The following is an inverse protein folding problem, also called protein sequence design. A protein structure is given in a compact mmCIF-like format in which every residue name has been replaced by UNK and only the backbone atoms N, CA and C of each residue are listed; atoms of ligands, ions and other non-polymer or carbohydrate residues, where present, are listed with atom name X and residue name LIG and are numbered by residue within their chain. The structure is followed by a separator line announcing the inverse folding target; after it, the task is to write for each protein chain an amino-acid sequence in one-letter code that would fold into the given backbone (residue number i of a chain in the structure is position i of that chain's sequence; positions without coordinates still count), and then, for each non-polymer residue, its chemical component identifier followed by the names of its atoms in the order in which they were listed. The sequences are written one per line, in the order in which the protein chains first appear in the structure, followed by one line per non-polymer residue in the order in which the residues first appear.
data_IF_499492097472
#
_entry.id   IF_499492097472
#
_cell.length_a   1.000
_cell.length_b   1.000
_cell.length_c   1.000
_cell.angle_alpha   90.00
_cell.angle_beta   90.00
_cell.angle_gamma   90.00
#
_symmetry.space_group_name_H-M   'P 1'
#
loop_
_entity.id
_entity.type
_entity.pdbx_description
1 polymer ?
#
# COMPACT_ATOMS: atom_id res chain seq x y z
N UNK A 1 -38.75 51.82 31.83
CA UNK A 1 -37.15 50.90 33.34
C UNK A 1 -38.36 50.24 33.61
N UNK A 2 -37.90 48.73 33.51
CA UNK A 2 -38.74 47.39 33.82
C UNK A 2 -37.74 47.12 35.16
N UNK A 3 -38.52 47.26 35.89
CA UNK A 3 -37.71 46.83 37.51
C UNK A 3 -37.99 45.39 37.73
N UNK A 4 -37.36 44.59 37.39
CA UNK A 4 -37.54 43.19 37.78
C UNK A 4 -38.07 43.01 39.44
N UNK A 5 -39.02 42.20 39.98
CA UNK A 5 -39.27 41.75 41.45
C UNK A 5 -38.05 40.79 42.12
N UNK A 6 -37.81 40.80 43.12
CA UNK A 6 -36.45 39.64 44.11
C UNK A 6 -36.81 38.72 43.68
N UNK A 7 -38.23 37.85 43.59
CA UNK A 7 -38.56 36.76 43.37
C UNK A 7 -38.12 36.10 41.94
N UNK A 8 -38.59 37.17 40.69
CA UNK A 8 -37.90 36.67 39.45
C UNK A 8 -36.36 36.67 39.50
N UNK A 9 -35.82 37.49 39.93
CA UNK A 9 -34.15 37.40 40.05
C UNK A 9 -33.50 35.86 40.50
N UNK A 10 -34.21 35.62 41.53
CA UNK A 10 -34.41 34.33 42.79
C UNK A 10 -34.42 33.42 41.22
N UNK A 11 -35.67 33.05 40.39
CA UNK A 11 -35.74 31.70 39.89
C UNK A 11 -34.65 31.93 38.55
N UNK A 12 -34.46 33.55 38.15
CA UNK A 12 -33.46 33.15 36.94
C UNK A 12 -32.12 32.92 37.84
N UNK A 13 -31.77 33.34 38.66
CA UNK A 13 -30.44 32.50 39.32
C UNK A 13 -30.65 30.80 39.42
N UNK A 14 -31.23 30.20 39.80
CA UNK A 14 -31.75 28.97 40.06
C UNK A 14 -31.48 28.45 38.50
N UNK A 15 -32.14 28.96 37.90
CA UNK A 15 -32.09 28.25 36.80
C UNK A 15 -31.04 28.14 35.80
N UNK A 16 -30.25 29.35 35.87
CA UNK A 16 -28.63 29.45 35.36
C UNK A 16 -27.29 28.48 36.02
N UNK A 17 -27.67 28.55 37.46
CA UNK A 17 -26.61 27.10 38.21
C UNK A 17 -27.33 25.96 37.93
N UNK A 18 -28.26 25.45 37.23
CA UNK A 18 -29.12 24.16 37.04
C UNK A 18 -28.33 23.76 35.66
N UNK A 19 -28.39 25.02 34.54
CA UNK A 19 -27.65 24.68 33.53
C UNK A 19 -26.25 24.92 33.36
N UNK A 20 -25.57 25.25 34.32
CA UNK A 20 -23.72 25.56 34.21
C UNK A 20 -23.61 24.04 34.92
N UNK A 21 -24.17 23.45 36.06
CA UNK A 21 -24.01 21.99 36.37
C UNK A 21 -24.20 21.19 35.58
N UNK A 22 -25.17 21.39 34.49
CA UNK A 22 -25.85 20.39 33.59
C UNK A 22 -24.44 20.07 32.58
N UNK A 23 -24.15 21.52 32.34
CA UNK A 23 -22.82 21.69 31.44
C UNK A 23 -21.57 21.10 31.63
N UNK A 24 -21.24 21.10 33.22
CA UNK A 24 -20.26 20.67 33.60
C UNK A 24 -20.25 18.97 34.18
N UNK A 25 -21.38 18.46 33.97
CA UNK A 25 -21.70 17.03 33.78
C UNK A 25 -21.68 16.44 32.47
N UNK A 26 -21.76 17.04 31.49
CA UNK A 26 -21.76 17.32 30.33
C UNK A 26 -20.14 17.27 29.86
N UNK A 27 -19.34 17.93 30.15
CA UNK A 27 -17.91 18.16 29.79
C UNK A 27 -17.33 17.01 30.54
N UNK A 28 -17.70 16.60 31.89
CA UNK A 28 -17.09 15.45 32.03
C UNK A 28 -17.61 14.03 31.59
N UNK A 29 -18.55 13.62 31.07
CA UNK A 29 -18.96 12.47 30.46
C UNK A 29 -18.12 12.71 29.11
N UNK A 30 -17.90 13.75 28.41
CA UNK A 30 -17.22 14.08 27.38
C UNK A 30 -15.36 13.53 27.64
N UNK A 31 -15.20 14.02 28.39
CA UNK A 31 -13.76 13.87 29.11
C UNK A 31 -13.46 12.29 29.88
N UNK A 32 -14.56 11.36 30.46
CA UNK A 32 -14.32 10.16 30.62
C UNK A 32 -14.64 9.85 29.42
N UNK A 33 -15.79 9.97 28.44
CA UNK A 33 -15.23 8.95 26.91
C UNK A 33 -14.36 9.20 26.51
N UNK A 34 -13.57 10.06 26.32
CA UNK A 34 -12.38 10.52 25.24
C UNK A 34 -11.00 10.02 26.21
N UNK A 35 -11.32 9.59 27.29
CA UNK A 35 -10.56 8.90 27.89
C UNK A 35 -10.66 6.93 27.44
N UNK A 36 -10.49 6.41 26.42
CA UNK A 36 -10.52 5.37 25.90
C UNK A 36 -8.97 5.44 25.09
N UNK A 37 -7.86 5.80 24.86
CA UNK A 37 -7.48 5.34 23.92
C UNK A 37 -6.87 3.65 24.31
N UNK A 38 -7.35 2.61 24.11
CA UNK A 38 -7.76 1.57 23.82
C UNK A 38 -6.41 1.85 22.47
N UNK A 39 -5.33 1.40 23.05
CA UNK A 39 -4.12 1.17 22.33
C UNK A 39 -4.88 0.09 21.11
N UNK A 40 -4.45 0.38 20.19
CA UNK A 40 -5.39 -0.54 18.78
C UNK A 40 -4.76 -1.88 18.84
N UNK A 41 -6.02 -2.79 20.03
CA UNK A 41 -5.46 -4.38 20.01
C UNK A 41 -5.78 -4.51 18.62
N UNK A 42 -5.09 -4.00 17.71
CA UNK A 42 -5.18 -4.84 16.08
C UNK A 42 -5.19 -6.30 16.65
N UNK A 43 -5.93 -7.08 16.78
CA UNK A 43 -6.19 -8.19 16.73
C UNK A 43 -5.46 -9.79 16.27
N UNK A 44 -3.83 -9.05 15.90
CA UNK A 44 -3.37 -9.83 15.18
C UNK A 44 -4.18 -11.49 14.49
N UNK A 45 -4.54 -11.79 13.61
CA UNK A 45 -4.63 -12.86 13.56
C UNK A 45 -3.38 -14.18 13.79
N UNK A 46 -3.35 -15.01 14.78
CA UNK A 46 -2.61 -15.60 14.40
C UNK A 46 -1.58 -16.56 13.67
N UNK A 47 -2.57 -16.55 12.53
CA UNK A 47 -2.79 -16.85 11.27
C UNK A 47 -2.20 -16.20 10.27
N UNK A 48 -1.10 -15.89 9.51
CA UNK A 48 -0.83 -15.45 8.84
C UNK A 48 -1.61 -15.10 7.34
N UNK A 49 -2.20 -16.49 7.25
CA UNK A 49 -2.68 -16.42 5.99
C UNK A 49 -3.82 -15.40 6.03
N UNK A 50 -4.58 -15.27 7.14
CA UNK A 50 -5.69 -14.32 7.74
C UNK A 50 -5.14 -12.77 7.29
N UNK A 51 -3.84 -12.27 7.69
CA UNK A 51 -3.38 -11.53 7.36
C UNK A 51 -3.10 -10.68 6.06
N UNK A 52 -2.29 -11.72 5.12
CA UNK A 52 -2.12 -11.84 3.51
C UNK A 52 -3.58 -12.25 2.77
N UNK A 53 -4.34 -12.72 3.22
CA UNK A 53 -6.10 -12.79 2.19
C UNK A 53 -6.71 -11.95 2.62
N UNK A 54 -6.45 -10.87 3.50
CA UNK A 54 -7.63 -9.71 3.82
C UNK A 54 -7.03 -8.81 2.79
N UNK A 55 -7.09 -8.51 1.85
CA UNK A 55 -7.19 -7.43 0.79
C UNK A 55 -8.61 -7.55 -0.05
N UNK A 56 -9.25 -6.46 -0.32
CA UNK A 56 -10.49 -6.69 -1.32
C UNK A 56 -9.91 -6.71 -2.74
N UNK A 57 -10.36 -7.92 -2.61
CA UNK A 57 -9.96 -8.56 -4.19
C UNK A 57 -10.32 -7.57 -5.63
N UNK A 58 -9.39 -6.69 -5.91
CA UNK A 58 -9.70 -5.55 -6.59
C UNK A 58 -8.05 -5.36 -7.42
N UNK A 59 -7.23 -6.32 -6.48
CA UNK A 59 -5.79 -6.05 -6.86
C UNK A 59 -5.51 -5.86 -8.58
N UNK A 60 -5.71 -5.10 -9.59
CA UNK A 60 -4.56 -5.02 -10.43
C UNK A 60 -3.64 -5.89 -10.54
N UNK A 61 -3.27 -7.07 -11.34
CA UNK A 61 -1.99 -7.33 -11.08
C UNK A 61 -0.83 -6.21 -11.11
N UNK A 62 0.13 -6.44 -10.80
CA UNK A 62 1.94 -6.12 -10.65
C UNK A 62 2.69 -6.49 -12.10
N UNK A 63 2.85 -5.55 -12.71
CA UNK A 63 3.75 -6.00 -13.86
C UNK A 63 5.55 -5.93 -13.42
N UNK A 64 5.91 -7.10 -13.34
CA UNK A 64 7.12 -7.21 -13.04
C UNK A 64 8.05 -7.47 -14.81
N UNK A 65 9.24 -6.89 -14.93
CA UNK A 65 10.08 -7.06 -16.03
C UNK A 65 11.33 -8.30 -15.90
N UNK A 66 11.68 -9.13 -16.79
CA UNK A 66 12.58 -10.15 -16.43
C UNK A 66 12.63 -10.57 -17.99
N UNK A 67 13.89 -10.17 -17.96
CA UNK A 67 14.68 -10.60 -19.49
C UNK A 67 14.80 -12.46 -19.82
N UNK A 68 13.69 -13.38 -20.52
CA UNK A 68 13.88 -14.29 -20.76
C UNK A 68 14.32 -14.46 -22.51
N UNK A 69 15.87 -15.17 -22.18
CA UNK A 69 16.21 -14.82 -23.75
C UNK A 69 15.46 -16.52 -24.44
N UNK A 70 15.42 -16.53 -25.30
CA UNK A 70 14.66 -18.13 -25.58
C UNK A 70 16.22 -18.62 -26.48
N UNK A 71 15.75 -19.90 -26.73
CA UNK A 71 16.78 -20.88 -27.35
C UNK A 71 16.23 -21.30 -28.68
N UNK A 72 16.94 -21.57 -29.62
CA UNK A 72 16.97 -22.01 -30.83
C UNK A 72 17.12 -23.61 -30.61
N UNK A 73 15.95 -24.73 -30.78
CA UNK A 73 15.85 -25.93 -30.86
C UNK A 73 15.11 -26.58 -29.50
N UNK A 74 15.25 -25.82 -28.70
CA UNK A 74 14.44 -25.90 -27.18
C UNK A 74 13.53 -25.18 -27.18
N UNK A 75 11.91 -25.68 -27.52
CA UNK A 75 10.95 -25.30 -27.75
C UNK A 75 9.67 -25.22 -26.52
N UNK A 76 10.55 -25.76 -25.52
CA UNK A 76 9.71 -25.52 -24.27
C UNK A 76 9.98 -24.65 -23.23
N UNK A 77 11.43 -23.86 -23.14
CA UNK A 77 11.16 -23.36 -22.00
C UNK A 77 10.56 -21.74 -21.26
N UNK A 78 9.71 -20.95 -22.30
CA UNK A 78 8.61 -20.39 -22.45
C UNK A 78 7.34 -20.92 -21.78
N UNK A 79 7.40 -22.01 -22.47
CA UNK A 79 6.05 -22.98 -22.25
C UNK A 79 6.12 -23.52 -20.94
N UNK A 80 7.38 -24.13 -20.31
CA UNK A 80 7.42 -24.39 -18.83
C UNK A 80 7.32 -23.06 -17.85
N UNK A 81 7.85 -22.40 -17.87
CA UNK A 81 8.11 -20.97 -17.09
C UNK A 81 6.16 -20.27 -16.93
N UNK A 82 6.13 -20.44 -18.30
CA UNK A 82 4.31 -19.87 -18.59
C UNK A 82 3.67 -20.68 -17.50
N UNK A 83 3.67 -22.04 -17.73
CA UNK A 83 3.19 -23.12 -17.25
C UNK A 83 3.57 -22.78 -15.07
N UNK A 84 4.41 -23.18 -14.98
CA UNK A 84 4.63 -22.71 -13.69
C UNK A 84 4.41 -20.83 -13.06
N UNK A 85 4.52 -20.30 -13.55
CA UNK A 85 4.22 -19.03 -13.01
C UNK A 85 2.58 -18.89 -13.40
N UNK A 86 1.43 -19.48 -13.94
CA UNK A 86 0.20 -18.88 -13.98
C UNK A 86 -0.64 -19.96 -13.18
N UNK A 87 0.10 -20.71 -12.93
CA UNK A 87 -0.48 -21.43 -11.66
C UNK A 87 -1.95 -21.37 -12.20
N UNK A 88 -2.39 -22.45 -13.00
CA UNK A 88 -3.58 -22.87 -13.66
C UNK A 88 -4.99 -21.32 -13.23
N UNK A 89 -4.12 -20.44 -13.75
CA UNK A 89 -5.22 -19.27 -13.52
C UNK A 89 -5.72 -18.66 -12.57
N UNK A 90 -5.00 -19.22 -11.05
CA UNK A 90 -5.38 -18.72 -10.08
C UNK A 90 -4.78 -17.31 -10.04
N UNK A 91 -5.56 -16.33 -8.37
CA UNK A 91 -5.30 -15.11 -8.37
C UNK A 91 -3.94 -15.06 -7.82
N UNK A 92 -3.11 -16.33 -7.67
CA UNK A 92 -1.86 -15.95 -7.12
C UNK A 92 -0.48 -16.28 -8.26
N UNK A 93 -0.88 -16.54 -9.43
CA UNK A 93 -0.85 -16.58 -10.84
C UNK A 93 0.16 -15.51 -11.24
N UNK A 94 1.07 -15.82 -12.16
CA UNK A 94 1.39 -14.04 -13.28
C UNK A 94 1.92 -14.45 -14.90
N UNK A 95 1.41 -13.99 -15.51
CA UNK A 95 1.33 -13.83 -17.01
C UNK A 95 2.91 -13.30 -17.20
N UNK A 96 3.59 -14.16 -18.00
CA UNK A 96 4.78 -14.01 -18.50
C UNK A 96 4.65 -12.95 -20.00
N UNK A 97 5.03 -11.90 -20.09
CA UNK A 97 4.78 -11.32 -20.98
C UNK A 97 6.05 -11.52 -22.01
N UNK A 98 5.94 -10.61 -23.21
CA UNK A 98 7.20 -10.21 -23.77
C UNK A 98 7.11 -8.82 -24.66
N UNK A 99 7.82 -7.97 -24.71
CA UNK A 99 8.25 -6.71 -25.51
C UNK A 99 9.63 -6.50 -26.24
N UNK A 100 9.68 -5.82 -27.19
CA UNK A 100 10.99 -5.26 -27.83
C UNK A 100 10.56 -6.18 -28.79
N UNK A 101 12.08 -6.54 -29.41
CA UNK A 101 12.13 -7.31 -30.58
C UNK A 101 11.91 -9.01 -30.61
N UNK A 102 10.65 -9.43 -30.60
CA UNK A 102 10.31 -11.20 -30.42
C UNK A 102 11.37 -12.07 -31.38
N UNK A 103 11.93 -11.57 -32.38
CA UNK A 103 12.74 -12.19 -33.02
C UNK A 103 13.75 -12.87 -32.49
N UNK A 104 14.41 -11.99 -31.33
CA UNK A 104 15.42 -12.49 -30.48
C UNK A 104 15.27 -13.81 -29.86
N UNK A 105 14.19 -13.78 -29.60
CA UNK A 105 13.38 -15.02 -28.66
C UNK A 105 13.75 -16.56 -29.23
N UNK A 106 14.14 -16.13 -31.25
CA UNK A 106 14.48 -17.69 -31.69
C UNK A 106 16.11 -17.77 -31.94
N UNK A 107 16.86 -17.14 -30.89
CA UNK A 107 18.27 -16.62 -31.18
C UNK A 107 18.55 -18.21 -30.01
N UNK A 108 20.09 -18.67 -29.71
CA UNK A 108 20.02 -19.64 -28.79
C UNK A 108 20.89 -18.76 -27.21
N UNK A 109 20.28 -19.45 -26.21
CA UNK A 109 20.62 -19.02 -24.93
C UNK A 109 22.06 -18.83 -24.62
N UNK A 110 23.28 -19.64 -25.13
CA UNK A 110 23.96 -19.52 -24.78
C UNK A 110 24.75 -17.88 -25.33
N UNK A 111 24.40 -17.64 -26.57
CA UNK A 111 24.81 -16.66 -26.50
C UNK A 111 24.66 -15.24 -25.40
N UNK A 112 23.59 -15.55 -24.85
CA UNK A 112 23.36 -14.63 -23.32
C UNK A 112 24.07 -14.79 -22.51
N UNK A 113 23.95 -16.21 -21.87
CA UNK A 113 24.22 -16.90 -20.59
C UNK A 113 25.49 -17.75 -20.43
N UNK A 114 25.86 -17.82 -22.09
CA UNK A 114 27.04 -18.89 -21.65
C UNK A 114 26.62 -20.04 -22.24
N UNK A 115 27.58 -21.60 -21.59
CA UNK A 115 27.31 -22.61 -21.42
C UNK A 115 28.25 -23.29 -20.64
N UNK A 116 27.82 -23.92 -19.91
CA UNK A 116 28.16 -24.92 -18.71
C UNK A 116 28.30 -26.38 -18.75
N UNK A 117 29.57 -26.80 -19.40
CA UNK A 117 29.75 -28.38 -19.90
C UNK A 117 29.48 -28.99 -18.96
N UNK A 118 29.59 -30.06 -19.04
CA UNK A 118 28.79 -31.12 -20.21
C UNK A 118 27.33 -30.76 -19.90
N UNK A 119 26.51 -31.15 -21.31
CA UNK A 119 25.12 -30.95 -21.82
C UNK A 119 24.78 -32.55 -21.63
N UNK A 120 23.83 -32.19 -20.65
CA UNK A 120 22.78 -33.65 -19.90
C UNK A 120 21.49 -33.30 -20.58
N UNK A 121 21.56 -33.95 -21.80
CA UNK A 121 19.76 -33.84 -22.64
C UNK A 121 18.77 -34.40 -21.75
N UNK A 122 18.27 -34.82 -20.78
CA UNK A 122 17.47 -35.29 -20.10
C UNK A 122 17.68 -34.24 -18.66
N UNK A 123 17.10 -32.81 -18.73
CA UNK A 123 16.03 -32.85 -17.32
C UNK A 123 15.14 -32.03 -17.85
N UNK A 124 13.97 -32.37 -18.56
CA UNK A 124 12.58 -31.61 -17.99
C UNK A 124 12.55 -31.65 -16.44
N UNK A 125 12.96 -30.64 -16.17
CA UNK A 125 12.97 -30.06 -14.48
C UNK A 125 11.46 -29.95 -14.06
N UNK A 126 11.22 -31.38 -13.27
CA UNK A 126 10.09 -31.17 -12.50
C UNK A 126 9.92 -29.96 -12.16
N UNK A 127 8.15 -29.47 -12.45
CA UNK A 127 8.08 -28.09 -11.74
C UNK A 127 8.22 -28.23 -10.61
N UNK A 128 9.21 -27.11 -9.33
CA UNK A 128 9.10 -27.60 -7.83
C UNK A 128 7.61 -27.31 -7.80
N UNK A 129 7.67 -28.53 -6.35
CA UNK A 129 6.68 -28.63 -5.79
C UNK A 129 5.74 -27.26 -5.29
N UNK A 130 4.36 -27.56 -5.41
CA UNK A 130 3.47 -26.66 -5.02
C UNK A 130 3.95 -25.63 -3.75
N UNK A 131 4.24 -24.45 -3.61
CA UNK A 131 4.96 -23.32 -2.38
C UNK A 131 4.26 -22.76 -2.16
N UNK A 132 3.62 -22.45 -1.23
CA UNK A 132 2.90 -21.22 -0.72
C UNK A 132 3.49 -19.73 -1.05
N UNK A 133 3.00 -19.35 -2.31
CA UNK A 133 3.32 -18.33 -3.11
C UNK A 133 2.77 -16.84 -2.27
N UNK A 134 3.51 -15.91 -2.11
CA UNK A 134 2.76 -14.54 -1.70
C UNK A 134 3.85 -13.79 -2.75
N UNK A 135 2.96 -12.60 -2.39
CA UNK A 135 3.00 -11.21 -3.40
C UNK A 135 4.39 -10.63 -2.72
N UNK A 136 5.10 -9.89 -3.86
CA UNK A 136 6.31 -9.53 -3.34
C UNK A 136 6.73 -8.48 -2.48
N UNK A 137 5.27 -7.87 -2.78
CA UNK A 137 5.02 -6.83 -1.58
C UNK A 137 5.04 -7.01 0.13
N UNK A 138 4.06 -8.46 0.30
CA UNK A 138 3.88 -8.84 1.16
C UNK A 138 4.95 -9.88 2.20
N UNK A 139 6.13 -9.95 0.97
CA UNK A 139 7.31 -11.05 1.65
C UNK A 139 7.93 -10.37 3.18
N UNK A 140 8.15 -8.44 2.70
CA UNK A 140 9.17 -7.92 3.98
C UNK A 140 8.22 -8.04 4.87
N UNK A 141 6.64 -7.54 5.10
CA UNK A 141 5.75 -8.09 6.13
C UNK A 141 5.62 -9.34 6.73
N UNK A 142 5.84 -10.39 5.95
CA UNK A 142 5.61 -11.94 6.63
C UNK A 142 7.26 -11.86 7.16
N UNK A 143 8.43 -11.22 6.72
CA UNK A 143 9.46 -11.39 7.16
C UNK A 143 9.85 -11.26 8.95
N UNK A 144 8.91 -9.78 8.83
CA UNK A 144 8.60 -9.01 10.11
C UNK A 144 7.77 -9.85 11.22
N UNK A 145 6.62 -10.50 10.67
CA UNK A 145 6.02 -11.55 11.38
C UNK A 145 6.55 -12.61 11.45
N UNK A 146 7.34 -13.05 11.01
CA UNK A 146 7.66 -14.26 11.69
C UNK A 146 9.15 -14.04 12.69
N UNK A 147 9.76 -12.85 12.76
CA UNK A 147 10.64 -12.46 13.07
C UNK A 147 9.89 -12.16 14.97
N UNK A 148 9.16 -11.37 15.26
CA UNK A 148 8.49 -10.99 15.84
C UNK A 148 7.87 -12.54 16.67
N UNK A 149 6.73 -13.45 16.00
CA UNK A 149 6.25 -14.71 16.85
C UNK A 149 6.91 -15.44 16.90
N UNK A 150 8.25 -15.89 16.10
CA UNK A 150 9.53 -16.96 16.97
C UNK A 150 10.55 -16.31 18.25
N UNK A 151 10.43 -15.03 17.56
CA UNK A 151 11.78 -14.81 18.99
C UNK A 151 10.90 -15.02 20.39
N UNK A 152 11.93 -15.24 21.49
CA UNK A 152 11.58 -16.02 22.54
C UNK A 152 10.66 -14.70 23.73
N UNK A 153 9.80 -14.96 24.01
CA UNK A 153 9.01 -14.11 25.04
C UNK A 153 9.88 -13.31 26.21
N UNK A 154 9.63 -12.27 26.51
CA UNK A 154 10.49 -11.38 27.29
C UNK A 154 11.68 -11.16 26.70
N UNK A 155 12.05 -10.87 25.06
CA UNK A 155 13.27 -10.95 25.14
C UNK A 155 13.56 -9.80 24.13
N UNK A 156 14.79 -8.66 24.37
CA UNK A 156 14.87 -7.67 23.53
C UNK A 156 14.66 -7.86 22.05
N UNK A 157 14.84 -8.47 21.71
CA UNK A 157 14.35 -9.59 20.41
C UNK A 157 13.30 -9.46 19.87
N UNK A 158 12.63 -9.86 20.61
CA UNK A 158 11.17 -9.88 20.53
C UNK A 158 10.40 -8.72 20.30
N UNK A 159 10.99 -7.21 21.36
CA UNK A 159 10.34 -6.07 21.47
C UNK A 159 10.71 -5.03 20.31
N UNK A 160 11.67 -5.62 19.39
CA UNK A 160 12.36 -4.93 18.74
C UNK A 160 11.81 -5.33 17.42
N UNK A 161 11.25 -6.85 17.15
CA UNK A 161 10.49 -7.07 16.02
C UNK A 161 9.29 -6.86 15.99
N UNK A 162 8.81 -6.68 17.39
CA UNK A 162 7.75 -5.92 17.51
C UNK A 162 7.15 -4.63 17.01
N UNK A 163 8.43 -3.83 17.74
CA UNK A 163 8.60 -2.56 16.94
C UNK A 163 8.91 -2.41 15.51
N UNK A 164 9.00 -3.00 15.08
CA UNK A 164 9.63 -3.02 13.09
C UNK A 164 8.36 -3.23 12.56
N UNK A 165 7.60 -4.85 13.50
CA UNK A 165 6.68 -4.97 12.71
C UNK A 165 4.84 -4.02 12.64
N UNK A 166 5.24 -3.37 13.96
CA UNK A 166 3.90 -2.49 13.97
C UNK A 166 4.30 -0.92 12.93
N UNK A 167 5.62 -0.35 12.86
CA UNK A 167 6.34 0.62 12.12
C UNK A 167 5.75 0.40 10.88
N UNK A 168 6.14 -1.06 10.56
CA UNK A 168 5.55 -1.02 8.80
C UNK A 168 4.58 -1.44 8.54
N UNK A 169 3.63 -2.10 9.69
CA UNK A 169 2.15 -2.11 9.15
C UNK A 169 1.73 -0.77 9.74
N UNK A 170 1.88 0.40 10.59
CA UNK A 170 1.32 1.41 10.43
C UNK A 170 1.83 2.62 9.03
N UNK A 171 2.84 2.03 8.66
CA UNK A 171 3.30 3.07 7.45
C UNK A 171 2.65 2.33 5.99
N UNK A 172 2.04 1.07 6.03
CA UNK A 172 1.37 0.46 4.83
C UNK A 172 0.28 0.75 4.85
N UNK A 173 -0.84 0.95 6.48
CA UNK A 173 -1.85 1.35 6.51
C UNK A 173 -2.13 3.16 6.19
N UNK A 174 -1.09 3.95 6.49
CA UNK A 174 -0.88 5.14 6.47
C UNK A 174 -1.14 5.52 5.16
N UNK A 175 -0.18 4.95 4.11
CA UNK A 175 -0.02 5.42 2.75
C UNK A 175 -1.40 4.72 1.91
N UNK A 176 -1.54 3.39 2.29
CA UNK A 176 -3.16 3.06 1.97
C UNK A 176 -4.44 3.71 1.78
N UNK A 177 -3.96 4.29 3.18
CA UNK A 177 -5.52 5.67 3.81
C UNK A 177 -5.61 7.05 2.98
N UNK A 178 -3.74 7.43 2.36
CA UNK A 178 -3.76 8.78 2.27
C UNK A 178 -4.01 8.30 0.78
N UNK A 179 -3.85 7.47 0.01
CA UNK A 179 -3.90 7.75 -1.59
C UNK A 179 -5.58 7.34 -1.31
N UNK A 180 -6.02 6.43 -1.28
CA UNK A 180 -7.84 6.30 -0.88
C UNK A 180 -8.06 7.85 -0.37
N UNK A 181 -8.04 8.59 0.17
CA UNK A 181 -8.52 9.86 0.60
C UNK A 181 -8.05 10.71 -0.53
N UNK A 182 -6.63 10.82 -1.12
CA UNK A 182 -6.47 11.52 -2.19
C UNK A 182 -7.61 11.82 -3.37
N UNK A 183 -7.72 10.26 -3.82
CA UNK A 183 -8.95 9.99 -4.73
C UNK A 183 -10.07 10.42 -4.45
N UNK A 184 -10.41 10.21 -3.50
CA UNK A 184 -11.96 10.44 -2.98
C UNK A 184 -12.31 12.02 -3.29
N UNK A 185 -11.11 12.95 -2.65
CA UNK A 185 -10.74 14.19 -2.74
C UNK A 185 -10.69 14.80 -3.85
N UNK A 186 -10.28 14.36 -4.96
CA UNK A 186 -9.96 14.83 -6.31
C UNK A 186 -11.11 14.64 -7.22
N UNK A 187 -11.62 13.00 -7.02
CA UNK A 187 -12.42 12.86 -7.96
C UNK A 187 -13.91 12.62 -7.31
N UNK A 188 -14.02 12.17 -6.36
CA UNK A 188 -15.11 12.23 -4.96
C UNK A 188 -15.84 10.65 -4.88
N UNK A 189 -16.54 10.11 -3.94
CA UNK A 189 -16.16 9.10 -3.41
C UNK A 189 -16.70 8.19 -4.12
N UNK A 190 -17.18 7.88 -5.29
CA UNK A 190 -17.36 6.79 -6.26
C UNK A 190 -16.40 6.77 -7.61
N UNK A 191 -16.32 8.32 -7.86
CA UNK A 191 -15.17 7.62 -9.57
C UNK A 191 -13.80 7.85 -8.76
N UNK A 192 -13.70 8.91 -7.40
CA UNK A 192 -12.14 7.91 -6.99
C UNK A 192 -11.28 6.62 -7.30
N UNK A 193 -12.25 5.93 -6.54
CA UNK A 193 -11.85 4.51 -6.55
C UNK A 193 -11.93 4.18 -8.22
N UNK A 194 -12.63 4.19 -8.62
CA UNK A 194 -12.28 4.00 -10.27
C UNK A 194 -11.12 4.58 -11.17
N UNK A 195 -11.01 5.84 -10.91
CA UNK A 195 -9.95 6.21 -11.79
C UNK A 195 -8.80 5.62 -10.90
N UNK A 196 -8.34 5.87 -9.89
CA UNK A 196 -7.24 5.43 -9.05
C UNK A 196 -6.78 3.75 -9.40
N UNK A 197 -8.30 3.01 -9.50
CA UNK A 197 -7.62 1.74 -10.13
C UNK A 197 -7.43 1.13 -11.33
N UNK A 198 -7.65 2.33 -12.46
CA UNK A 198 -8.13 2.20 -14.00
C UNK A 198 -6.62 1.58 -14.49
N UNK A 199 -6.63 0.28 -15.78
CA UNK A 199 -5.97 0.10 -16.49
C UNK A 199 -5.91 0.54 -17.63
N UNK A 200 -4.86 0.85 -18.19
CA UNK A 200 -4.85 1.39 -19.60
C UNK A 200 -4.72 0.46 -20.58
N UNK A 201 -5.64 0.24 -21.48
CA UNK A 201 -5.21 -0.87 -22.88
C UNK A 201 -3.84 -1.20 -23.16
N UNK A 202 -3.55 -2.66 -23.43
CA UNK A 202 -2.22 -2.91 -23.77
C UNK A 202 -2.01 -2.67 -24.89
N UNK A 203 -1.05 -2.02 -24.58
CA UNK A 203 0.03 -1.33 -25.59
C UNK A 203 -0.07 0.24 -25.27
N UNK A 204 -0.49 0.48 -24.60
CA UNK A 204 -0.31 1.76 -24.52
C UNK A 204 0.69 2.59 -23.34
N UNK A 205 1.19 3.72 -23.24
CA UNK A 205 1.69 3.77 -22.46
C UNK A 205 1.34 4.35 -21.07
N UNK A 206 2.35 3.86 -19.42
CA UNK A 206 1.47 3.78 -19.07
C UNK A 206 1.24 5.25 -17.98
N UNK A 207 1.27 6.24 -18.77
CA UNK A 207 1.41 7.73 -18.28
C UNK A 207 1.76 8.35 -19.43
N UNK A 208 0.99 9.74 -19.80
CA UNK A 208 1.48 10.02 -21.10
C UNK A 208 2.26 11.41 -20.58
N UNK A 209 2.30 12.27 -19.14
CA UNK A 209 3.50 13.35 -19.05
C UNK A 209 4.12 12.46 -18.07
N UNK A 210 5.55 11.81 -17.91
CA UNK A 210 6.36 11.47 -17.14
C UNK A 210 6.83 12.07 -15.95
N UNK A 211 6.58 14.13 -16.66
CA UNK A 211 7.26 15.29 -15.57
C UNK A 211 6.04 14.74 -14.25
N UNK A 212 4.82 15.13 -15.37
CA UNK A 212 3.49 15.05 -14.15
C UNK A 212 3.72 13.79 -13.02
N UNK A 213 3.73 12.80 -13.33
CA UNK A 213 3.55 11.98 -12.58
C UNK A 213 5.27 11.85 -11.67
N UNK A 214 6.37 12.08 -12.18
CA UNK A 214 7.37 12.53 -10.91
C UNK A 214 7.22 13.94 -10.14
N UNK A 215 6.16 14.96 -10.61
CA UNK A 215 5.80 15.98 -9.60
C UNK A 215 4.24 15.59 -8.29
N UNK A 216 3.88 15.08 -9.16
CA UNK A 216 2.67 14.55 -8.44
C UNK A 216 3.13 13.67 -7.38
N UNK A 217 4.04 12.39 -7.52
CA UNK A 217 4.87 11.42 -6.74
C UNK A 217 5.48 12.21 -5.66
N UNK A 218 6.44 13.63 -6.11
CA UNK A 218 7.24 14.09 -5.11
C UNK A 218 6.50 15.23 -4.20
N UNK A 219 5.41 15.58 -4.73
CA UNK A 219 4.05 16.49 -3.87
C UNK A 219 3.60 15.91 -2.88
N UNK A 220 3.27 14.22 -3.10
CA UNK A 220 2.67 13.70 -2.38
C UNK A 220 3.44 12.92 -1.18
N UNK A 221 4.94 12.64 -1.36
CA UNK A 221 5.72 12.55 -0.59
C UNK A 221 6.29 13.57 0.49
N UNK A 222 6.04 14.77 -0.28
CA UNK A 222 6.63 15.75 0.35
C UNK A 222 5.81 16.42 1.76
N UNK A 223 4.20 15.90 1.61
CA UNK A 223 3.25 16.09 2.49
C UNK A 223 2.59 14.82 3.05
N UNK A 224 3.07 13.53 3.19
CA UNK A 224 2.65 12.45 3.28
C UNK A 224 3.56 11.60 3.75
N UNK A 225 5.02 11.94 3.66
CA UNK A 225 6.47 11.38 3.90
C UNK A 225 6.28 10.40 2.85
N UNK A 226 8.02 9.28 3.01
CA UNK A 226 8.58 8.73 1.80
C UNK A 226 7.03 7.67 1.50
N UNK A 227 6.95 7.16 0.06
CA UNK A 227 6.38 5.82 -0.64
C UNK A 227 6.55 4.67 0.33
N UNK A 228 8.29 4.59 0.16
CA UNK A 228 8.79 3.05 0.49
C UNK A 228 8.78 2.15 -0.93
N UNK A 229 9.60 1.32 -0.80
CA UNK A 229 9.50 -0.02 -1.87
C UNK A 229 7.50 -0.41 -1.51
N UNK A 230 6.79 -0.11 -0.36
CA UNK A 230 5.34 -0.70 -0.48
C UNK A 230 4.64 0.03 -1.44
N UNK A 231 4.86 1.44 -1.71
CA UNK A 231 4.01 2.64 -1.64
C UNK A 231 4.15 2.77 -3.14
N UNK A 232 4.78 1.99 -4.28
CA UNK A 232 5.65 1.76 -5.30
C UNK A 232 4.11 1.09 -6.07
N UNK A 233 3.31 0.49 -5.10
CA UNK A 233 1.88 -0.13 -5.50
C UNK A 233 1.30 0.78 -6.19
N UNK A 234 0.86 2.39 -5.82
CA UNK A 234 -0.14 3.62 -6.15
C UNK A 234 0.76 4.11 -7.00
N UNK A 235 1.93 3.78 -7.70
CA UNK A 235 2.40 4.81 -8.87
C UNK A 235 1.59 4.48 -10.34
N UNK A 236 0.46 3.57 -10.08
CA UNK A 236 -0.63 3.44 -11.38
C UNK A 236 -1.45 4.65 -11.04
N UNK A 237 -2.20 4.76 -9.86
CA UNK A 237 -3.07 5.48 -9.07
C UNK A 237 -2.55 7.52 -9.21
N UNK A 238 -1.07 7.67 -9.50
CA UNK A 238 -0.67 9.05 -9.57
C UNK A 238 -0.59 9.21 -10.82
N UNK A 239 -0.13 8.19 -11.56
CA UNK A 239 -0.24 8.10 -13.23
C UNK A 239 -1.32 8.32 -13.61
N UNK A 240 -2.57 7.76 -12.85
CA UNK A 240 -3.95 8.18 -13.46
C UNK A 240 -5.07 9.35 -13.10
N UNK A 241 -3.77 9.77 -12.28
CA UNK A 241 -4.29 11.13 -11.85
C UNK A 241 -3.61 12.00 -13.17
N UNK A 242 -2.77 11.69 -13.35
CA UNK A 242 -1.94 13.20 -14.71
C UNK A 242 -2.62 12.99 -15.68
N UNK A 243 -2.76 11.16 -15.86
CA UNK A 243 -3.92 11.21 -17.09
C UNK A 243 -5.46 12.11 -16.78
N UNK A 244 -5.62 12.27 -15.92
CA UNK A 244 -6.59 12.84 -15.72
C UNK A 244 -6.73 14.50 -15.26
N UNK A 245 -5.03 15.24 -15.88
CA UNK A 245 -5.25 16.18 -15.87
C UNK A 245 -5.12 16.82 -14.40
N UNK A 246 -5.21 16.31 -13.69
CA UNK A 246 -4.43 16.73 -12.12
C UNK A 246 -3.32 17.39 -11.97
N UNK A 247 -3.34 18.63 -12.02
CA UNK A 247 -2.42 19.74 -11.23
C UNK A 247 -1.08 19.49 -10.10
N UNK A 248 -0.47 20.20 -10.35
CA UNK A 248 0.71 20.15 -9.03
C UNK A 248 -0.25 20.71 -7.74
N UNK A 249 -0.89 22.23 -8.60
CA UNK A 249 -1.22 22.76 -7.36
C UNK A 249 -2.51 22.45 -6.74
N UNK A 250 -3.42 20.98 -6.97
CA UNK A 250 -4.58 20.06 -6.59
C UNK A 250 -3.68 19.34 -6.30
N UNK A 251 -2.75 18.71 -6.15
CA UNK A 251 -2.06 17.46 -5.63
C UNK A 251 -2.17 18.24 -3.84
N UNK A 252 -1.12 19.14 -3.91
CA UNK A 252 -0.36 19.91 -3.35
C UNK A 252 -1.65 20.25 -1.79
N UNK A 253 -2.83 20.69 -2.14
CA UNK A 253 -3.94 21.40 -1.43
C UNK A 253 -4.84 20.06 -0.41
N UNK A 254 -5.02 18.68 -1.54
CA UNK A 254 -4.86 17.45 -1.06
C UNK A 254 -4.53 16.53 -0.38
N UNK A 255 -3.21 16.88 -0.65
CA UNK A 255 -2.49 16.03 0.39
C UNK A 255 -2.26 16.57 1.66
N UNK A 256 -1.97 18.20 1.67
CA UNK A 256 -1.91 18.39 2.98
C UNK A 256 -3.28 18.35 3.71
N UNK A 257 -4.63 18.19 3.17
CA UNK A 257 -5.68 17.66 3.33
C UNK A 257 -5.59 16.27 4.82
N UNK A 258 -5.15 15.38 3.53
CA UNK A 258 -5.30 13.91 3.29
C UNK A 258 -3.91 13.51 4.73
N UNK A 259 -3.16 14.00 4.77
CA UNK A 259 -1.65 14.22 5.30
C UNK A 259 -1.79 15.26 6.89
N UNK A 260 -2.66 15.71 7.01
CA UNK A 260 -2.74 16.85 8.08
C UNK A 260 -1.57 16.18 9.76
N UNK A 261 -1.52 14.95 9.55
CA UNK A 261 -0.45 14.69 10.63
C UNK A 261 0.47 13.55 9.75
N UNK A 262 1.45 13.94 9.34
CA UNK A 262 2.64 12.68 8.85
C UNK A 262 2.83 11.99 9.90
N UNK A 263 2.79 10.73 9.51
CA UNK A 263 3.29 9.21 10.61
C UNK A 263 5.07 9.64 10.73
N UNK A 264 5.25 10.02 12.16
CA UNK A 264 6.50 9.33 12.33
C UNK A 264 7.23 8.05 12.42
N UNK A 265 8.06 7.25 11.16
CA UNK A 265 8.72 6.14 11.84
C UNK A 265 9.88 6.49 9.88
N UNK A 266 10.41 5.48 10.19
CA UNK A 266 12.02 5.30 9.64
C UNK A 266 10.93 5.00 7.95
N UNK A 267 9.94 4.25 7.79
CA UNK A 267 9.79 4.25 6.54
C UNK A 267 9.30 5.30 5.85
N UNK A 268 8.89 6.29 6.33
CA UNK A 268 8.07 7.23 5.93
C UNK A 268 9.19 8.83 5.87
N UNK A 269 10.56 8.29 6.62
CA UNK A 269 11.56 9.07 6.26
C UNK A 269 11.78 10.17 4.57
N UNK A 270 11.98 10.92 4.75
CA UNK A 270 12.78 11.56 3.40
C UNK A 270 14.17 11.79 3.30
N UNK A 271 14.81 11.27 4.33
CA UNK A 271 16.63 11.62 4.87
C UNK A 271 17.32 10.80 3.30
N UNK A 272 16.57 9.86 2.51
CA UNK A 272 17.11 9.22 1.88
C UNK A 272 17.27 9.60 0.18
N UNK A 273 16.06 10.57 0.39
CA UNK A 273 15.28 11.46 -0.70
C UNK A 273 14.24 11.05 -1.45
N UNK A 274 13.43 11.96 -2.61
CA UNK A 274 12.29 11.36 -3.25
C UNK A 274 12.63 10.05 -3.79
N UNK A 275 11.55 9.43 -3.93
CA UNK A 275 11.16 8.06 -5.17
C UNK A 275 11.05 8.45 -6.47
N UNK A 276 11.03 9.80 -6.50
CA UNK A 276 10.75 10.41 -8.30
C UNK A 276 11.62 11.23 -8.24
#
# INVERSE_FOLDING_TARGET
MIRLSSAAMIRLSSAATILLAGATLLVLLYVTAGRNVAGVVIGLPSDPSRLFRSGDDDSVGTRCAVLIAGSKGYGNYRHQVKKRTAKDNTAYGSHVMQFGDIGLSKENLFLYMGTNSPFVDDNCLRPPQKGVDLDQQDANLLYFWLEFFEAPEGSSRKLEAQKQFFEALSHRMHIDHSVKLIGKLLFGIKKGPEVLKAVRPVGQPFVDDWACLKSLVRTFETHCGSLSEYGLKYVRSFANMCNAGIQTEQMTEVSGEACARNPYGPWSSLSRGFSA
#
